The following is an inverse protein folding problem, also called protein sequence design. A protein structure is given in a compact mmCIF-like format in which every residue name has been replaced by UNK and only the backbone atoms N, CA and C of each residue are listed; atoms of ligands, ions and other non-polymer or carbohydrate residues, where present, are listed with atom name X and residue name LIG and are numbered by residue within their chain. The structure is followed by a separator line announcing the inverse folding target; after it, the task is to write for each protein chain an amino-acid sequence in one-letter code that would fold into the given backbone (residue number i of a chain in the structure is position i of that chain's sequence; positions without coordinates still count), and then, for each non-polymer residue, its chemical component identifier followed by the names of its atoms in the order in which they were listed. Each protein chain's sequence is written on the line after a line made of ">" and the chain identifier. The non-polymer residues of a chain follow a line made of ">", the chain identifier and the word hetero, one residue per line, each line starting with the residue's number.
data_IF_334982772955
#
_entry.id   IF_334982772955
#
_cell.length_a   1.000
_cell.length_b   1.000
_cell.length_c   1.000
_cell.angle_alpha   90.00
_cell.angle_beta   90.00
_cell.angle_gamma   90.00
#
_symmetry.space_group_name_H-M   'P 1'
#
loop_
_entity.id
_entity.type
_entity.pdbx_description
1 polymer ?
#
# COMPACT_ATOMS: atom_id res chain seq x y z
N UNK A 1 2.01 25.40 20.44
CA UNK A 1 2.94 23.59 19.99
C UNK A 1 2.39 24.29 18.67
N UNK A 2 3.50 24.56 17.81
CA UNK A 2 3.23 24.82 16.28
C UNK A 2 2.67 23.42 15.70
N UNK A 3 1.97 23.86 14.44
CA UNK A 3 1.07 22.26 13.77
C UNK A 3 2.12 21.36 13.38
N UNK A 4 3.17 22.10 12.73
CA UNK A 4 4.54 21.26 12.13
C UNK A 4 4.89 20.11 13.06
N UNK A 5 5.33 20.30 14.25
CA UNK A 5 5.70 19.62 14.95
C UNK A 5 4.89 18.97 15.51
N UNK A 6 3.70 18.67 15.57
CA UNK A 6 2.41 17.56 16.16
C UNK A 6 2.09 17.30 15.08
N UNK A 7 2.39 17.52 13.88
CA UNK A 7 2.58 16.28 13.15
C UNK A 7 3.57 15.52 12.44
N UNK A 8 4.77 15.99 12.72
CA UNK A 8 5.87 14.95 12.75
C UNK A 8 5.87 13.96 14.09
N UNK A 9 5.19 14.43 15.52
CA UNK A 9 5.35 13.54 16.43
C UNK A 9 4.14 12.87 15.81
N UNK A 10 3.14 12.61 15.72
CA UNK A 10 1.99 11.82 15.09
C UNK A 10 2.85 11.04 14.08
N UNK A 11 3.15 11.39 13.27
CA UNK A 11 4.26 10.90 12.25
C UNK A 11 4.66 9.46 12.63
N UNK A 12 6.07 10.31 13.16
CA UNK A 12 7.17 8.93 14.00
C UNK A 12 6.15 8.09 14.67
N UNK A 13 4.86 8.55 15.94
CA UNK A 13 4.22 7.47 16.41
C UNK A 13 3.62 6.66 15.69
N UNK A 14 3.02 6.88 14.37
CA UNK A 14 2.44 6.27 13.63
C UNK A 14 3.30 4.77 13.10
N UNK A 15 4.78 6.05 12.57
CA UNK A 15 5.60 4.79 11.86
C UNK A 15 5.90 3.85 12.88
N UNK A 16 6.14 4.00 13.90
CA UNK A 16 6.98 3.53 15.36
C UNK A 16 5.76 2.47 15.59
N UNK A 17 4.36 2.68 15.56
CA UNK A 17 3.58 1.34 15.91
C UNK A 17 3.19 0.53 14.37
N UNK A 18 3.63 0.75 13.32
CA UNK A 18 3.64 0.17 12.07
C UNK A 18 4.77 -0.89 11.92
N UNK A 19 5.68 -0.29 12.31
CA UNK A 19 7.28 -1.21 12.30
C UNK A 19 7.22 -1.87 13.58
N UNK A 20 6.32 -1.34 14.83
CA UNK A 20 6.67 -2.57 15.57
C UNK A 20 5.89 -3.74 15.39
N UNK A 21 5.20 -4.19 14.43
CA UNK A 21 4.10 -5.49 14.56
C UNK A 21 4.58 -5.86 12.90
N UNK A 22 5.80 -5.96 12.77
CA UNK A 22 6.84 -5.85 11.59
C UNK A 22 7.24 -7.81 11.72
N UNK A 23 6.19 -8.59 11.19
CA UNK A 23 6.33 -9.82 11.21
C UNK A 23 7.77 -10.67 10.44
N UNK A 24 7.75 -11.59 11.08
CA UNK A 24 9.11 -12.46 9.97
C UNK A 24 8.94 -12.34 8.11
N UNK A 25 9.82 -12.92 8.14
CA UNK A 25 9.82 -13.48 6.71
C UNK A 25 8.87 -14.46 5.75
N UNK A 26 8.77 -15.34 6.75
CA UNK A 26 7.69 -16.14 6.19
C UNK A 26 6.21 -16.00 6.13
N UNK A 27 5.43 -14.90 7.32
CA UNK A 27 4.42 -14.56 7.46
C UNK A 27 4.44 -13.52 6.30
N UNK A 28 5.69 -12.81 5.68
CA UNK A 28 4.92 -11.92 4.35
C UNK A 28 5.22 -12.61 3.20
N UNK A 29 5.57 -13.74 3.05
CA UNK A 29 5.54 -14.92 2.08
C UNK A 29 4.14 -14.92 2.08
N UNK A 30 3.49 -15.76 3.04
CA UNK A 30 2.19 -16.54 2.95
C UNK A 30 1.45 -15.58 3.19
N UNK A 31 1.01 -14.30 3.51
CA UNK A 31 0.17 -13.34 3.30
C UNK A 31 0.45 -12.61 2.21
N UNK A 32 1.48 -12.79 1.35
CA UNK A 32 1.54 -11.92 -0.09
C UNK A 32 0.73 -11.57 -0.53
N UNK A 33 -0.27 -13.00 -1.17
CA UNK A 33 -1.61 -12.85 -2.04
C UNK A 33 -2.49 -12.01 -1.51
N UNK A 34 -2.85 -11.95 -0.43
CA UNK A 34 -4.04 -11.17 0.57
C UNK A 34 -3.35 -9.68 0.64
N UNK A 35 -2.10 -9.37 0.73
CA UNK A 35 -1.97 -8.01 0.65
C UNK A 35 -2.13 -7.19 -0.53
N UNK A 36 -1.78 -7.96 -1.13
CA UNK A 36 -1.78 -7.42 -2.90
C UNK A 36 -3.22 -7.60 -3.27
N UNK A 37 -4.07 -8.19 -3.06
CA UNK A 37 -5.35 -7.94 -3.09
C UNK A 37 -5.53 -6.81 -2.34
N UNK A 38 -5.59 -6.85 -1.00
CA UNK A 38 -5.53 -5.31 -0.22
C UNK A 38 -5.40 -4.14 -0.65
N UNK A 39 -4.20 -4.25 -1.41
CA UNK A 39 -3.39 -3.03 -1.73
C UNK A 39 -4.36 -2.72 -3.13
N UNK A 40 -4.88 -3.92 -3.91
CA UNK A 40 -5.53 -3.37 -5.57
C UNK A 40 -6.74 -2.87 -5.37
N UNK A 41 -7.78 -3.21 -4.36
CA UNK A 41 -8.80 -2.96 -3.66
C UNK A 41 -8.66 -1.48 -2.84
N UNK A 42 -7.47 -1.24 -1.99
CA UNK A 42 -7.29 0.17 -1.63
C UNK A 42 -6.99 1.39 -3.21
N UNK A 43 -6.69 0.49 -4.16
CA UNK A 43 -6.22 1.95 -5.02
C UNK A 43 -7.57 1.86 -6.25
N UNK A 44 -8.71 0.73 -6.17
CA UNK A 44 -9.73 0.59 -7.03
C UNK A 44 -9.34 0.26 -8.18
N UNK A 45 -8.34 -0.98 -7.94
CA UNK A 45 -7.44 -1.55 -9.07
C UNK A 45 -8.31 -3.10 -9.60
N UNK A 46 -9.74 -3.28 -9.04
CA UNK A 46 -10.04 -4.36 -8.87
C UNK A 46 -9.96 -5.79 -9.75
N UNK A 47 -10.27 -4.50 -10.62
CA UNK A 47 -10.30 -5.00 -12.35
C UNK A 47 -9.33 -5.92 -13.17
N UNK A 48 -8.20 -5.84 -11.95
CA UNK A 48 -6.86 -6.20 -12.44
C UNK A 48 -6.78 -7.69 -11.62
N UNK A 49 -7.24 -8.26 -10.72
CA UNK A 49 -7.65 -9.32 -9.90
C UNK A 49 -7.67 -10.72 -11.19
N UNK A 50 -8.70 -10.49 -11.27
CA UNK A 50 -8.85 -11.53 -12.72
C UNK A 50 -8.02 -11.40 -14.20
N UNK A 51 -7.41 -11.00 -14.13
CA UNK A 51 -7.11 -10.57 -15.88
C UNK A 51 -7.59 -9.88 -16.51
N UNK A 52 -8.64 -8.67 -15.71
CA UNK A 52 -9.32 -8.27 -16.48
C UNK A 52 -7.93 -7.23 -17.25
N UNK A 53 -9.22 -7.00 -18.99
CA UNK A 53 -8.44 -6.15 -20.13
C UNK A 53 -8.28 -4.89 -19.99
N UNK A 54 -7.02 -4.60 -19.66
CA UNK A 54 -6.37 -3.80 -20.15
C UNK A 54 -5.65 -3.88 -21.72
N UNK A 55 -6.17 -3.25 -22.52
CA UNK A 55 -4.99 -2.86 -23.58
C UNK A 55 -4.32 -2.10 -22.89
N UNK A 56 -2.89 -2.26 -23.42
CA UNK A 56 -2.09 -1.08 -22.79
C UNK A 56 -2.71 0.67 -23.11
N UNK A 57 -2.56 1.33 -22.22
CA UNK A 57 -3.01 2.66 -22.48
C UNK A 57 -2.20 3.10 -23.18
N UNK A 58 -2.92 3.55 -24.59
CA UNK A 58 -2.20 3.87 -25.43
C UNK A 58 -2.06 5.39 -25.05
N UNK A 59 -0.60 6.04 -24.87
CA UNK A 59 -0.20 7.04 -24.96
C UNK A 59 0.74 7.79 -26.44
N UNK A 60 0.00 8.40 -26.80
CA UNK A 60 0.61 9.56 -27.77
C UNK A 60 1.84 10.64 -26.92
N UNK A 61 2.96 10.22 -26.30
CA UNK A 61 3.81 11.28 -25.98
C UNK A 61 3.92 12.99 -27.20
N UNK A 62 3.13 13.56 -26.96
CA UNK A 62 3.27 14.90 -27.42
C UNK A 62 4.37 15.79 -26.94
#
# INVERSE_FOLDING_TARGET
>A
MHIVEYLCREARRITGLSLSDLRDREYWAESRQGRWRMLVEMLGLEEYLDGGSREAPEYEVT
#
